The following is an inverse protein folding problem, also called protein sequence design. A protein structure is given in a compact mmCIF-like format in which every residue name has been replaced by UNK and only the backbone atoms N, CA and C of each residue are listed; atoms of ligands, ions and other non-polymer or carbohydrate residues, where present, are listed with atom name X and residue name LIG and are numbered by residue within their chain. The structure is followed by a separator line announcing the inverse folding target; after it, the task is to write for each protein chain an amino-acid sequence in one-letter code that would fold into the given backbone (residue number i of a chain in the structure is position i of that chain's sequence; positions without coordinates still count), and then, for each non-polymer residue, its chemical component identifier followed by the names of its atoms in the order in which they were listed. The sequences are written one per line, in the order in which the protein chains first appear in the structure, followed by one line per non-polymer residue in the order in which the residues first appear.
data_IF_055846968352
#
_entry.id   IF_055846968352
#
_cell.length_a   1.000
_cell.length_b   1.000
_cell.length_c   1.000
_cell.angle_alpha   90.00
_cell.angle_beta   90.00
_cell.angle_gamma   90.00
#
_symmetry.space_group_name_H-M   'P 1'
#
loop_
_entity.id
_entity.type
_entity.pdbx_description
1 polymer ?
#
# COMPACT_ATOMS: atom_id res chain seq x y z
N UNK A 1 9.84 -15.03 -4.68
CA UNK A 1 8.22 -14.32 -4.40
C UNK A 1 7.65 -15.35 -5.07
N UNK A 2 6.53 -16.49 -4.42
CA UNK A 2 5.84 -17.64 -5.65
C UNK A 2 4.85 -16.87 -6.50
N UNK A 3 5.11 -17.89 -7.87
CA UNK A 3 4.50 -17.90 -9.37
C UNK A 3 3.30 -16.76 -9.15
N UNK A 4 2.42 -17.46 -8.38
CA UNK A 4 1.19 -16.78 -8.30
C UNK A 4 1.23 -15.62 -8.34
N UNK A 5 1.76 -14.64 -7.39
CA UNK A 5 2.28 -13.50 -7.00
C UNK A 5 2.98 -12.44 -8.40
N UNK A 6 3.45 -13.16 -9.21
CA UNK A 6 4.20 -12.88 -10.31
C UNK A 6 3.48 -12.46 -11.18
N UNK A 7 2.11 -13.80 -11.47
CA UNK A 7 1.24 -13.59 -12.20
C UNK A 7 0.22 -12.57 -11.97
N UNK A 8 -0.05 -12.19 -10.79
CA UNK A 8 -1.10 -11.18 -10.20
C UNK A 8 -0.24 -9.71 -10.42
N UNK A 9 0.87 -10.01 -10.51
CA UNK A 9 1.53 -8.47 -10.49
C UNK A 9 1.51 -7.84 -12.41
N UNK A 10 1.90 -9.23 -12.70
CA UNK A 10 1.96 -9.36 -14.42
C UNK A 10 -0.17 -8.85 -14.92
N UNK A 11 -0.89 -9.35 -14.54
CA UNK A 11 -2.30 -9.21 -14.72
C UNK A 11 -2.90 -7.47 -14.01
N UNK A 12 -1.94 -6.95 -13.43
CA UNK A 12 -2.15 -5.79 -12.59
C UNK A 12 -2.50 -4.97 -13.64
N UNK A 13 -3.39 -3.98 -13.04
CA UNK A 13 -4.08 -2.57 -14.12
C UNK A 13 -4.00 -1.39 -13.42
N UNK A 14 -3.50 -0.21 -14.49
CA UNK A 14 -4.32 1.08 -13.41
C UNK A 14 -5.22 1.30 -13.33
N UNK A 15 -5.44 1.96 -11.91
CA UNK A 15 -6.59 2.66 -11.04
C UNK A 15 -7.16 3.26 -11.57
N UNK A 16 -8.46 3.74 -12.32
CA UNK A 16 -9.28 4.72 -12.76
C UNK A 16 -8.50 6.53 -11.79
N UNK A 17 -8.19 6.30 -10.29
CA UNK A 17 -7.45 7.81 -10.35
C UNK A 17 -6.48 7.60 -10.02
N UNK A 18 -5.38 7.16 -10.62
CA UNK A 18 -4.28 6.34 -10.61
C UNK A 18 -3.80 7.90 -9.83
N UNK A 19 -3.24 9.01 -10.32
CA UNK A 19 -2.73 10.05 -9.95
C UNK A 19 -2.59 10.16 -8.17
N UNK A 20 -4.23 10.09 -7.94
CA UNK A 20 -4.23 10.30 -5.85
C UNK A 20 -4.02 9.24 -5.48
N UNK A 21 -4.34 8.03 -5.77
CA UNK A 21 -3.80 6.70 -5.10
C UNK A 21 -1.92 6.73 -5.49
N UNK A 22 -1.80 6.81 -6.42
CA UNK A 22 -0.21 7.00 -6.78
C UNK A 22 0.43 7.80 -5.43
N UNK A 23 0.41 8.88 -5.02
CA UNK A 23 0.32 9.69 -4.28
C UNK A 23 0.45 9.27 -2.70
N UNK A 24 -1.59 8.71 -3.03
CA UNK A 24 -1.50 7.72 -1.10
C UNK A 24 -0.30 7.02 -0.92
N UNK A 25 0.20 6.12 -2.31
CA UNK A 25 0.77 4.87 -2.07
C UNK A 25 2.46 5.17 -2.08
N UNK A 26 2.76 6.13 -2.66
CA UNK A 26 4.13 6.57 -2.38
C UNK A 26 4.12 7.46 -0.58
N UNK A 27 3.33 7.81 -0.06
CA UNK A 27 3.29 8.49 1.15
C UNK A 27 2.84 6.88 2.04
N UNK A 28 2.54 6.21 2.22
CA UNK A 28 2.65 4.84 3.04
C UNK A 28 3.66 4.09 2.48
N UNK A 29 4.33 3.64 1.28
CA UNK A 29 5.35 2.99 0.82
C UNK A 29 7.14 3.87 1.61
N UNK A 30 6.97 5.26 1.46
CA UNK A 30 8.09 6.37 2.32
C UNK A 30 7.97 5.91 3.79
N UNK A 31 6.91 5.72 4.53
CA UNK A 31 6.38 5.71 5.90
C UNK A 31 6.85 4.10 5.97
N UNK A 32 6.43 3.41 5.35
CA UNK A 32 7.04 1.49 5.62
C UNK A 32 8.10 1.87 5.66
N UNK A 33 9.16 2.75 4.43
CA UNK A 33 10.49 2.00 4.58
C UNK A 33 11.34 2.81 5.85
N UNK A 34 10.57 3.89 6.15
CA UNK A 34 11.17 4.54 7.28
C UNK A 34 10.62 3.48 8.70
N UNK A 35 10.21 2.80 9.07
CA UNK A 35 10.16 1.81 10.31
C UNK A 35 8.93 2.24 10.94
N UNK A 36 8.15 3.19 10.68
CA UNK A 36 6.80 3.68 11.42
C UNK A 36 6.17 2.73 11.84
N UNK A 37 5.68 2.73 12.86
CA UNK A 37 4.74 1.55 13.44
C UNK A 37 2.91 2.39 12.87
N UNK A 38 2.20 1.34 12.90
CA UNK A 38 0.87 1.67 12.05
C UNK A 38 0.15 2.83 12.20
N UNK A 39 0.40 3.15 13.79
CA UNK A 39 -0.24 4.81 14.21
C UNK A 39 0.25 5.89 14.17
N UNK A 40 1.73 6.00 13.93
CA UNK A 40 3.02 6.84 13.52
C UNK A 40 2.69 7.08 12.39
N UNK A 41 2.12 6.22 11.49
CA UNK A 41 1.94 6.30 9.87
C UNK A 41 0.84 6.98 10.06
N UNK A 42 -0.32 6.33 10.52
CA UNK A 42 -1.61 7.16 10.03
C UNK A 42 -1.36 8.82 10.58
N UNK A 43 -1.40 8.97 11.89
CA UNK A 43 -0.40 10.33 12.31
C UNK A 43 -0.06 11.11 11.26
N UNK A 44 1.14 10.79 10.85
CA UNK A 44 1.42 11.30 9.90
C UNK A 44 1.02 11.50 8.41
N UNK A 45 0.32 10.95 8.03
CA UNK A 45 -0.23 10.75 6.91
C UNK A 45 -1.38 11.94 7.22
N UNK A 46 -1.90 12.16 7.90
CA UNK A 46 -3.07 13.13 8.70
C UNK A 46 -2.76 14.79 8.43
N UNK A 47 -1.45 14.74 9.33
CA UNK A 47 -0.19 15.72 9.53
C UNK A 47 -0.06 16.41 8.36
N UNK A 48 0.42 15.58 6.80
CA UNK A 48 0.48 15.88 5.62
C UNK A 48 -0.72 16.09 4.87
N UNK A 49 -1.55 16.46 5.23
CA UNK A 49 -2.94 16.43 4.58
C UNK A 49 -3.01 15.11 3.59
N UNK A 50 -2.07 14.36 3.47
CA UNK A 50 -2.94 13.01 2.67
C UNK A 50 -4.04 12.15 2.99
N UNK A 51 -4.81 12.29 2.11
CA UNK A 51 -6.74 11.96 2.09
C UNK A 51 -6.72 10.45 2.28
N UNK A 52 -7.78 9.83 2.75
CA UNK A 52 -7.92 8.46 1.88
C UNK A 52 -9.11 8.90 0.93
N UNK A 53 -9.64 7.71 -0.12
CA UNK A 53 -10.43 8.02 -1.34
C UNK A 53 -11.57 7.97 -0.62
N UNK A 54 -11.78 7.57 0.60
CA UNK A 54 -13.27 7.56 0.83
C UNK A 54 -14.02 7.90 2.69
N UNK A 55 -12.86 8.90 2.81
CA UNK A 55 -12.56 9.05 4.39
C UNK A 55 -11.93 10.77 4.45
N UNK A 56 -12.48 11.17 5.53
CA UNK A 56 -11.78 12.87 5.81
C UNK A 56 -10.68 12.70 6.57
N UNK A 57 -10.26 11.58 7.13
CA UNK A 57 -8.82 10.97 7.92
C UNK A 57 -8.36 9.75 7.57
N UNK A 58 -7.16 9.43 7.92
CA UNK A 58 -6.69 8.38 8.47
C UNK A 58 -6.99 7.69 9.84
N UNK A 59 -7.59 6.72 10.14
CA UNK A 59 -7.36 5.96 11.32
C UNK A 59 -6.55 4.78 11.43
N UNK A 60 -6.22 4.12 12.25
CA UNK A 60 -5.13 2.96 12.82
C UNK A 60 -5.93 1.98 11.93
N UNK A 61 -7.03 1.95 12.23
CA UNK A 61 -7.96 0.36 11.55
C UNK A 61 -7.74 0.59 9.81
N UNK A 62 -8.02 1.78 9.50
CA UNK A 62 -7.83 2.13 7.93
C UNK A 62 -6.42 2.31 7.60
N UNK A 63 -5.94 2.69 8.24
CA UNK A 63 -4.05 2.33 7.73
C UNK A 63 -3.70 0.67 8.21
N UNK A 64 -4.35 -0.19 8.91
CA UNK A 64 -3.88 -1.55 9.03
C UNK A 64 -4.54 -2.10 7.74
N UNK A 65 -5.82 -1.96 7.54
CA UNK A 65 -6.39 -2.33 6.43
C UNK A 65 -6.05 -2.70 4.57
N UNK A 66 -5.17 -1.32 4.74
CA UNK A 66 -4.28 -1.06 3.40
C UNK A 66 -3.40 -1.27 3.25
N UNK A 67 -2.31 -2.01 4.55
CA UNK A 67 -1.33 -2.17 4.41
C UNK A 67 -1.65 -3.62 4.35
N UNK A 68 -2.67 -4.07 4.71
CA UNK A 68 -3.02 -5.65 4.70
C UNK A 68 -3.13 -5.98 3.32
N UNK A 69 -4.25 -5.31 2.49
CA UNK A 69 -4.74 -5.14 0.92
C UNK A 69 -3.38 -4.63 0.33
N UNK A 70 -2.25 -4.01 0.48
CA UNK A 70 -1.02 -3.87 -0.13
C UNK A 70 -0.32 -5.07 -0.18
N UNK A 71 -0.11 -6.13 0.52
CA UNK A 71 0.61 -7.22 1.12
C UNK A 71 0.20 -8.28 0.33
N UNK A 72 -1.21 -8.47 0.21
CA UNK A 72 -1.78 -9.23 -0.44
C UNK A 72 -1.94 -9.29 -2.14
N UNK A 73 -1.77 -7.89 -2.46
CA UNK A 73 -1.77 -7.69 -3.61
C UNK A 73 -3.88 -7.52 -4.00
N UNK A 74 -4.49 -6.99 -3.26
CA UNK A 74 -5.76 -7.21 -3.23
C UNK A 74 -5.96 -6.51 -3.75
N UNK A 75 -7.08 -7.21 -5.07
CA UNK A 75 -7.80 -6.26 -6.29
C UNK A 75 -9.07 -5.91 -5.85
N UNK A 76 -9.10 -5.88 -4.56
CA UNK A 76 -10.95 -5.22 -3.98
C UNK A 76 -10.47 -3.62 -3.84
N UNK A 77 -9.09 -3.59 -3.37
CA UNK A 77 -8.33 -2.13 -2.69
C UNK A 77 -7.54 -1.56 -4.07
N UNK A 78 -7.98 -0.32 -4.24
CA UNK A 78 -7.87 0.67 -4.88
C UNK A 78 -6.06 0.55 -4.20
N UNK A 79 -6.17 1.05 -3.00
CA UNK A 79 -3.98 0.74 -3.13
C UNK A 79 -3.48 -0.99 -3.41
N UNK A 80 -4.03 -1.79 -2.87
CA UNK A 80 -3.83 -2.99 -3.18
C UNK A 80 -3.42 -3.31 -5.08
N UNK A 81 -4.57 -2.67 -5.16
CA UNK A 81 -4.10 -2.95 -7.26
C UNK A 81 -3.52 -2.11 -7.53
N UNK A 82 -3.53 -0.68 -7.03
CA UNK A 82 -2.29 0.37 -7.28
C UNK A 82 -0.61 -0.18 -7.13
N UNK A 83 -0.64 -0.95 -6.27
CA UNK A 83 0.64 -1.15 -5.65
C UNK A 83 1.27 -2.45 -6.29
N UNK A 84 -0.09 -3.70 -7.12
CA UNK A 84 0.64 -4.52 -7.87
C UNK A 84 0.62 -3.89 -9.07
N UNK A 85 0.14 -2.84 -10.12
CA UNK A 85 0.18 -1.85 -10.78
C UNK A 85 2.05 -1.37 -10.74
N UNK A 86 2.09 -0.87 -9.44
CA UNK A 86 3.56 -0.34 -9.60
C UNK A 86 4.78 -0.93 -9.14
N UNK A 87 4.78 -1.65 -9.00
CA UNK A 87 5.45 -3.58 -8.83
C UNK A 87 5.69 -3.65 -10.81
N UNK A 88 4.41 -4.17 -11.44
CA UNK A 88 4.56 -4.13 -12.77
C UNK A 88 4.66 -3.13 -14.13
N UNK A 89 5.00 -1.84 -13.15
CA UNK A 89 5.76 -0.80 -14.32
C UNK A 89 7.49 -0.46 -13.17
N UNK A 90 7.45 -0.91 -12.27
CA UNK A 90 9.19 -0.85 -11.76
C UNK A 90 8.72 0.25 -10.79
N UNK A 91 7.87 1.11 -10.44
CA UNK A 91 7.89 2.05 -9.66
C UNK A 91 8.00 1.90 -8.25
N UNK A 92 7.34 0.30 -7.93
CA UNK A 92 7.67 -0.11 -6.56
C UNK A 92 8.68 -1.36 -6.48
N UNK A 93 9.10 -1.92 -5.61
CA UNK A 93 10.23 -2.85 -5.67
C UNK A 93 9.34 -4.13 -4.74
N UNK A 94 10.35 -5.36 -4.92
CA UNK A 94 10.15 -6.50 -4.39
C UNK A 94 10.79 -5.83 -2.93
N UNK A 95 11.36 -4.94 -2.56
CA UNK A 95 11.75 -4.91 -1.52
C UNK A 95 10.33 -4.31 -0.55
N UNK A 96 10.04 -3.48 -1.10
CA UNK A 96 8.04 -2.93 -0.42
C UNK A 96 7.82 -3.47 -0.16
N UNK A 97 7.61 -4.95 -1.21
CA UNK A 97 6.97 -6.07 -0.63
C UNK A 97 6.84 -6.36 0.41
N UNK A 98 8.25 -7.15 0.21
CA UNK A 98 9.20 -7.60 1.67
C UNK A 98 8.36 -6.95 2.91
N UNK A 99 9.20 -5.73 2.94
CA UNK A 99 8.53 -4.98 3.94
C UNK A 99 6.79 -4.90 4.50
N UNK A 100 6.09 -5.44 3.65
CA UNK A 100 4.67 -4.92 3.83
C UNK A 100 4.26 -6.65 4.34
N UNK A 101 4.29 -7.67 4.05
CA UNK A 101 4.74 -8.72 3.98
C UNK A 101 4.69 -9.09 5.59
N UNK A 102 6.18 -8.90 6.33
CA UNK A 102 7.21 -8.68 7.31
C UNK A 102 5.88 -8.06 8.61
N UNK A 103 5.53 -7.27 8.12
CA UNK A 103 4.70 -5.81 8.87
C UNK A 103 3.02 -6.55 9.35
N UNK A 104 2.82 -7.19 8.40
CA UNK A 104 1.43 -8.48 8.50
C UNK A 104 1.99 -9.71 9.14
N UNK A 105 2.90 -10.56 8.92
CA UNK A 105 3.13 -11.58 9.47
C UNK A 105 3.38 -11.38 10.97
N UNK A 106 4.46 -10.29 11.51
CA UNK A 106 4.45 -10.36 12.83
C UNK A 106 3.53 -9.95 13.55
N UNK A 107 2.09 -9.73 13.24
CA UNK A 107 0.47 -9.22 13.89
C UNK A 107 -0.39 -10.56 13.98
N UNK A 108 0.36 -12.05 13.60
CA UNK A 108 -0.79 -13.28 13.89
C UNK A 108 -0.17 -13.97 15.30
#
# INVERSE_FOLDING_TARGET
MNDAYQEKIARSKQPKKFKVVQNILHYFLLGIRKGYDTQTLCNRLNEYGIKPLVADSWTYHSTQMQIMFMARLDSSSSLGRAFGYMLHIGAATEADMALLQDRVQKRQ
#
